data_IF_507390782755
#
_entry.id   IF_507390782755
#
_cell.length_a   1.000
_cell.length_b   1.000
_cell.length_c   1.000
_cell.angle_alpha   90.00
_cell.angle_beta   90.00
_cell.angle_gamma   90.00
#
_symmetry.space_group_name_H-M   'P 1'
#
loop_
_entity.id
_entity.type
_entity.pdbx_description
1 polymer ?
#
# COMPACT_ATOMS: atom_id res chain seq x y z
N UNK A 1 20.30 39.82 -22.53
CA UNK A 1 20.86 38.24 -23.16
C UNK A 1 19.76 36.96 -22.59
N UNK A 2 18.98 36.67 -22.70
CA UNK A 2 18.13 35.64 -22.54
C UNK A 2 18.58 34.41 -22.02
N UNK A 3 19.08 34.02 -21.02
CA UNK A 3 20.02 32.68 -20.75
C UNK A 3 19.09 31.77 -19.73
N UNK A 4 17.56 31.97 -20.43
CA UNK A 4 16.76 30.76 -20.13
C UNK A 4 17.21 29.38 -20.83
N UNK A 5 17.71 28.65 -19.62
CA UNK A 5 18.47 27.71 -19.28
C UNK A 5 18.34 26.59 -18.51
N UNK A 6 17.43 26.33 -17.78
CA UNK A 6 17.36 24.61 -17.44
C UNK A 6 15.95 24.47 -17.36
N UNK A 7 14.97 24.28 -18.67
CA UNK A 7 13.89 23.64 -18.54
C UNK A 7 13.86 22.63 -17.47
N UNK A 8 13.46 22.77 -16.60
CA UNK A 8 12.85 21.39 -16.05
C UNK A 8 12.09 20.21 -16.55
N UNK A 9 12.92 19.53 -17.16
CA UNK A 9 12.62 18.03 -16.80
C UNK A 9 11.97 17.27 -16.49
N UNK A 10 10.74 18.00 -16.24
CA UNK A 10 9.21 17.39 -15.35
C UNK A 10 8.42 16.35 -16.48
N UNK A 11 9.38 15.40 -16.92
CA UNK A 11 8.50 14.16 -18.11
C UNK A 11 8.01 12.93 -16.46
N UNK A 12 7.26 13.70 -16.33
CA UNK A 12 6.47 12.52 -14.76
C UNK A 12 6.71 11.26 -15.84
N UNK A 13 7.80 10.35 -15.45
CA UNK A 13 7.51 9.14 -15.94
C UNK A 13 7.77 8.89 -14.35
N UNK A 14 6.46 8.60 -14.02
CA UNK A 14 5.95 7.62 -12.52
C UNK A 14 6.18 6.29 -12.51
N UNK A 15 7.36 6.04 -12.30
CA UNK A 15 8.51 5.11 -11.90
C UNK A 15 7.52 4.05 -11.67
N UNK A 16 7.89 2.71 -11.43
CA UNK A 16 7.51 1.49 -10.72
C UNK A 16 8.18 1.63 -9.23
N UNK A 17 9.02 2.29 -9.07
CA UNK A 17 9.10 3.07 -7.67
C UNK A 17 8.11 3.93 -6.79
N UNK A 18 7.66 5.06 -7.46
CA UNK A 18 6.87 5.98 -7.48
C UNK A 18 5.23 5.09 -6.85
N UNK A 19 5.01 4.01 -8.07
CA UNK A 19 3.82 2.91 -7.88
C UNK A 19 4.24 2.43 -6.00
N UNK A 20 5.40 2.17 -6.27
CA UNK A 20 5.83 1.38 -4.87
C UNK A 20 5.46 1.79 -4.02
N UNK A 21 6.20 3.21 -3.76
CA UNK A 21 5.81 4.16 -2.86
C UNK A 21 4.49 4.39 -2.39
N UNK A 22 3.42 4.54 -3.32
CA UNK A 22 2.16 4.71 -3.30
C UNK A 22 1.28 3.51 -2.51
N UNK A 23 1.81 2.23 -2.92
CA UNK A 23 1.36 1.32 -2.38
C UNK A 23 1.81 0.79 -1.15
N UNK A 24 2.98 1.38 -0.68
CA UNK A 24 3.31 1.41 0.67
C UNK A 24 2.97 2.65 1.73
N UNK A 25 2.36 3.67 1.33
CA UNK A 25 1.35 4.50 2.16
C UNK A 25 0.06 3.82 2.15
N UNK A 26 -0.23 3.38 1.35
CA UNK A 26 -1.50 2.88 1.04
C UNK A 26 -1.95 1.58 2.38
N UNK A 27 -0.41 0.95 2.38
CA UNK A 27 -0.11 -0.22 3.25
C UNK A 27 -0.73 -0.02 4.87
N UNK A 28 0.21 1.62 5.02
CA UNK A 28 0.55 1.99 6.27
C UNK A 28 -0.37 2.97 6.60
N UNK A 29 -1.55 3.25 5.52
CA UNK A 29 -2.77 4.02 6.20
C UNK A 29 -3.86 2.84 6.58
N UNK A 30 -3.54 1.72 6.00
CA UNK A 30 -4.29 0.66 6.20
C UNK A 30 -4.41 -0.27 7.89
N UNK A 31 -3.01 0.00 8.12
CA UNK A 31 -2.42 -0.64 9.44
C UNK A 31 -3.06 0.36 10.49
N UNK A 32 -2.55 1.59 10.46
CA UNK A 32 -3.05 2.54 10.95
C UNK A 32 -4.90 2.34 11.41
N UNK A 33 -5.38 2.34 10.34
CA UNK A 33 -7.06 2.14 10.27
C UNK A 33 -7.46 0.98 10.95
N UNK A 34 -6.42 0.23 10.86
CA UNK A 34 -6.99 -1.58 12.01
C UNK A 34 -7.05 -1.55 13.34
N UNK A 35 -5.20 -0.43 13.46
CA UNK A 35 -4.85 -0.20 14.96
C UNK A 35 -6.31 0.58 15.62
N UNK A 36 -6.29 1.50 15.00
CA UNK A 36 -7.49 2.61 15.42
C UNK A 36 -9.04 1.97 15.93
N UNK A 37 -9.21 0.91 14.67
CA UNK A 37 -10.21 0.02 15.32
C UNK A 37 -10.56 -0.78 15.93
N UNK A 38 -9.60 -1.28 16.41
CA UNK A 38 -8.51 -2.07 17.36
C UNK A 38 -8.84 -1.39 18.78
N UNK A 39 -8.32 -0.38 18.80
CA UNK A 39 -8.44 0.65 19.98
C UNK A 39 -9.66 0.64 20.95
N UNK A 40 -10.88 0.94 19.71
CA UNK A 40 -11.99 1.20 19.90
C UNK A 40 -12.52 0.17 21.03
N UNK A 41 -13.38 0.76 22.07
CA UNK A 41 -13.79 -0.22 23.05
C UNK A 41 -15.00 -1.33 23.08
N UNK A 42 -15.29 -1.09 21.09
CA UNK A 42 -16.42 -1.83 20.40
C UNK A 42 -16.10 -2.06 19.28
N UNK A 43 -14.62 -2.96 18.78
CA UNK A 43 -14.10 -3.34 17.40
C UNK A 43 -15.55 -3.44 16.41
N UNK A 44 -15.45 -2.83 15.65
CA UNK A 44 -16.51 -3.37 13.98
C UNK A 44 -15.68 -4.43 13.37
N UNK A 45 -16.21 -5.77 13.86
CA UNK A 45 -15.48 -6.57 13.62
C UNK A 45 -15.32 -7.02 12.01
N UNK A 46 -16.61 -6.55 11.24
CA UNK A 46 -17.12 -6.45 10.25
C UNK A 46 -16.07 -5.37 8.84
N UNK A 47 -15.99 -3.93 9.75
CA UNK A 47 -14.89 -3.30 9.26
C UNK A 47 -13.13 -3.21 9.36
N UNK A 48 -12.87 -4.06 10.31
CA UNK A 48 -11.62 -4.84 10.94
C UNK A 48 -11.07 -6.04 9.53
N UNK A 49 -12.15 -6.80 9.67
CA UNK A 49 -12.28 -7.52 7.94
C UNK A 49 -11.68 -7.11 6.65
N UNK A 50 -13.10 -6.19 6.34
CA UNK A 50 -12.55 -5.79 5.28
C UNK A 50 -11.32 -5.09 5.24
N UNK A 51 -10.81 -4.18 6.52
CA UNK A 51 -9.78 -3.73 6.58
C UNK A 51 -8.24 -4.37 6.08
N UNK A 52 -8.38 -5.88 6.98
CA UNK A 52 -7.53 -6.51 6.57
C UNK A 52 -7.52 -7.38 5.52
N UNK A 53 -8.33 -7.71 4.97
CA UNK A 53 -8.48 -7.95 3.62
C UNK A 53 -7.95 -7.01 2.59
N UNK A 54 -8.22 -5.56 2.38
CA UNK A 54 -7.67 -4.62 1.97
C UNK A 54 -5.97 -4.19 1.90
N UNK A 55 -5.63 -4.38 3.32
CA UNK A 55 -4.47 -4.42 3.63
C UNK A 55 -3.17 -5.79 2.99
N UNK A 56 -3.91 -7.11 2.91
CA UNK A 56 -3.25 -8.44 2.61
C UNK A 56 -3.59 -7.95 0.74
N UNK A 57 -4.35 -7.56 0.09
CA UNK A 57 -4.41 -7.06 -1.01
C UNK A 57 -3.44 -6.24 -1.51
N UNK A 58 -3.07 -4.93 -0.88
CA UNK A 58 -1.87 -3.95 -1.28
C UNK A 58 -0.54 -4.55 -0.49
N UNK A 59 -0.29 -5.37 0.48
CA UNK A 59 1.26 -6.04 0.52
C UNK A 59 0.92 -7.16 -0.51
N UNK A 60 0.39 -8.23 -0.92
CA UNK A 60 0.29 -8.94 -2.24
C UNK A 60 0.85 -8.11 -3.13
N UNK A 61 0.52 -6.59 -3.75
CA UNK A 61 0.79 -6.26 -4.28
C UNK A 61 2.46 -5.55 -5.02
N UNK A 62 2.57 -5.03 -3.37
CA UNK A 62 4.15 -4.35 -3.06
C UNK A 62 4.95 -5.83 -3.41
N UNK A 63 4.75 -7.16 -2.71
CA UNK A 63 5.30 -8.22 -2.89
C UNK A 63 5.69 -8.63 -4.31
N UNK A 64 4.46 -8.54 -5.23
CA UNK A 64 4.32 -8.82 -6.67
C UNK A 64 5.63 -7.85 -7.27
N UNK A 65 5.71 -6.73 -7.20
CA UNK A 65 6.43 -6.09 -7.83
C UNK A 65 7.78 -5.97 -7.49
N UNK A 66 7.54 -6.61 -5.97
CA UNK A 66 9.45 -7.06 -5.88
C UNK A 66 9.71 -7.62 -6.58
N UNK A 67 8.82 -9.07 -6.34
CA UNK A 67 9.39 -10.16 -6.52
C UNK A 67 8.78 -11.25 -7.91
N UNK A 68 8.41 -10.47 -8.38
CA UNK A 68 8.03 -11.10 -10.36
C UNK A 68 6.94 -12.29 -9.70
N UNK A 69 6.30 -12.60 -8.70
CA UNK A 69 6.01 -14.17 -8.18
C UNK A 69 4.66 -14.05 -7.38
N UNK A 70 4.14 -13.98 -7.91
CA UNK A 70 2.47 -14.50 -7.38
C UNK A 70 2.62 -15.20 -6.07
N UNK A 71 2.56 -15.28 -5.27
CA UNK A 71 2.66 -15.99 -3.85
C UNK A 71 1.54 -16.51 -3.50
N UNK A 72 1.15 -17.45 -3.83
CA UNK A 72 -0.61 -18.09 -3.49
C UNK A 72 -0.57 -17.91 -2.38
N UNK A 73 -1.44 -17.59 -1.42
CA UNK A 73 -2.14 -17.88 -0.45
C UNK A 73 -2.15 -18.42 0.44
N UNK A 74 -1.35 -18.87 1.43
CA UNK A 74 -1.43 -19.32 2.23
C UNK A 74 -1.43 -18.64 3.73
N UNK A 75 -2.82 -18.12 4.69
CA UNK A 75 -2.69 -18.12 5.64
C UNK A 75 -3.84 -17.52 6.19
N UNK A 76 -5.02 -18.43 6.55
CA UNK A 76 -5.93 -18.24 7.08
C UNK A 76 -6.12 -19.03 8.35
N UNK A 77 -5.98 -17.93 9.46
CA UNK A 77 -6.49 -18.08 11.07
C UNK A 77 -6.09 -19.47 12.16
N UNK A 78 -5.43 -19.10 13.54
CA UNK A 78 -5.20 -20.19 14.30
C UNK A 78 -6.76 -20.90 14.74
N UNK A 79 -6.62 -21.90 15.03
CA UNK A 79 -8.14 -22.47 16.18
C UNK A 79 -7.24 -22.90 17.53
#
# INVERSE_FOLDING_TARGET
MIGLGELVNSEGEFGVDDYRACLAAKHANLERAIQEEWERPAPDQISLTALKRRRLKVKDEIVRLRTGKAIGRRLAAPA
#
